data_IF_111014914144
#
_entry.id   IF_111014914144
#
_cell.length_a   1.000
_cell.length_b   1.000
_cell.length_c   1.000
_cell.angle_alpha   90.00
_cell.angle_beta   90.00
_cell.angle_gamma   90.00
#
_symmetry.space_group_name_H-M   'P 1'
#
loop_
_entity.id
_entity.type
_entity.pdbx_description
1 polymer ?
#
# COMPACT_ATOMS: atom_id res chain seq x y z
N UNK A 1 -43.08 -6.85 23.12
CA UNK A 1 -41.61 -7.41 23.51
C UNK A 1 -41.36 -7.83 22.29
N UNK A 2 -40.94 -7.83 21.61
CA UNK A 2 -39.83 -8.01 20.05
C UNK A 2 -38.90 -7.07 19.33
N UNK A 3 -37.85 -7.84 19.96
CA UNK A 3 -36.66 -6.97 19.48
C UNK A 3 -36.41 -7.08 17.78
N UNK A 4 -35.87 -5.62 17.46
CA UNK A 4 -35.58 -6.12 15.89
C UNK A 4 -33.95 -5.84 16.28
N UNK A 5 -33.02 -6.48 16.33
CA UNK A 5 -31.97 -6.58 15.91
C UNK A 5 -31.18 -5.01 14.88
N UNK A 6 -30.64 -4.27 15.19
CA UNK A 6 -30.65 -3.65 14.66
C UNK A 6 -29.18 -3.98 13.85
N UNK A 7 -28.81 -4.24 12.74
CA UNK A 7 -27.29 -4.57 11.90
C UNK A 7 -26.70 -3.02 11.67
N UNK A 8 -25.53 -2.96 12.62
CA UNK A 8 -24.47 -2.14 12.36
C UNK A 8 -23.71 -2.11 11.06
N UNK A 9 -24.22 -2.17 10.07
CA UNK A 9 -23.09 -1.98 8.25
C UNK A 9 -22.11 -1.41 8.67
N UNK A 10 -20.56 -1.70 9.07
CA UNK A 10 -19.56 -1.04 8.97
C UNK A 10 -18.85 -1.18 7.47
N UNK A 11 -19.40 0.02 6.41
CA UNK A 11 -18.93 0.13 5.14
C UNK A 11 -17.70 0.79 5.75
N UNK A 12 -16.52 0.34 5.55
CA UNK A 12 -15.41 0.98 5.17
C UNK A 12 -15.22 1.89 3.71
N UNK A 13 -15.48 3.11 4.05
CA UNK A 13 -15.41 4.08 3.15
C UNK A 13 -13.85 4.00 2.67
N UNK A 14 -13.71 3.65 1.77
CA UNK A 14 -12.55 3.82 0.88
C UNK A 14 -12.82 4.46 -0.35
N UNK A 15 -12.72 5.99 0.46
CA UNK A 15 -13.09 7.11 -0.67
C UNK A 15 -11.67 6.93 -2.17
N UNK A 16 -12.65 7.05 -2.70
CA UNK A 16 -11.56 6.95 -4.43
C UNK A 16 -10.12 8.01 -4.45
N UNK A 17 -9.45 8.18 -4.94
CA UNK A 17 -7.84 9.20 -4.87
C UNK A 17 -9.00 10.18 -5.62
N UNK A 18 -8.48 11.95 -4.82
CA UNK A 18 -8.30 12.58 -5.26
C UNK A 18 -7.99 12.81 -6.62
N UNK A 19 -8.01 13.84 -7.39
CA UNK A 19 -7.30 13.81 -8.77
C UNK A 19 -6.52 14.93 -8.76
N UNK A 20 -5.49 14.77 -7.62
CA UNK A 20 -3.96 15.83 -7.40
C UNK A 20 -3.08 14.39 -7.65
N UNK A 21 -1.11 14.58 -7.80
CA UNK A 21 -0.48 13.67 -7.47
C UNK A 21 -0.48 13.29 -6.22
N UNK A 22 1.02 12.23 -6.31
CA UNK A 22 1.20 12.15 -4.51
C UNK A 22 2.56 12.36 -4.44
N UNK A 23 3.06 12.63 -3.27
CA UNK A 23 4.09 12.85 -2.96
C UNK A 23 5.28 12.55 -2.20
N UNK A 24 5.99 11.73 -2.17
CA UNK A 24 7.13 11.31 -1.08
C UNK A 24 7.72 12.41 -0.09
N UNK A 25 7.43 12.53 1.18
CA UNK A 25 8.64 13.77 2.04
C UNK A 25 9.20 12.63 2.85
N UNK A 26 10.67 13.52 2.88
CA UNK A 26 11.69 13.14 3.55
C UNK A 26 11.81 14.23 5.22
N UNK A 27 11.49 13.53 5.89
CA UNK A 27 11.58 14.29 7.12
C UNK A 27 12.85 14.10 7.88
N UNK A 28 13.58 14.89 8.63
CA UNK A 28 14.79 14.38 9.89
C UNK A 28 13.97 14.47 11.04
N UNK A 29 14.17 13.76 11.95
CA UNK A 29 13.80 13.80 13.46
C UNK A 29 13.46 12.44 13.84
N UNK A 30 13.84 12.25 15.50
CA UNK A 30 12.95 11.14 15.65
C UNK A 30 12.13 10.45 15.66
N UNK A 31 11.56 9.40 14.89
CA UNK A 31 11.10 8.29 14.01
C UNK A 31 9.57 8.61 14.49
N UNK A 32 9.58 8.50 16.26
CA UNK A 32 8.04 8.04 16.61
C UNK A 32 7.59 10.14 16.93
N UNK A 33 8.58 10.93 16.50
CA UNK A 33 8.42 12.31 17.01
C UNK A 33 7.34 12.59 15.54
N UNK A 34 8.30 12.19 14.63
CA UNK A 34 8.21 12.67 12.92
C UNK A 34 6.77 11.81 12.75
N UNK A 35 6.30 10.14 13.18
CA UNK A 35 4.96 9.91 12.96
C UNK A 35 4.42 10.36 13.82
N UNK A 36 4.28 10.47 15.13
CA UNK A 36 3.19 11.15 16.07
C UNK A 36 2.98 13.08 15.79
N UNK A 37 3.94 13.50 15.06
CA UNK A 37 3.35 14.57 15.01
C UNK A 37 2.54 14.94 13.72
N UNK A 38 3.19 13.71 12.32
CA UNK A 38 2.55 14.11 11.23
C UNK A 38 1.26 13.73 10.58
N UNK A 39 1.06 12.52 12.07
CA UNK A 39 -0.78 11.91 11.86
C UNK A 39 -1.38 12.82 12.66
N UNK A 40 -0.89 13.35 13.40
CA UNK A 40 -1.76 14.29 14.63
C UNK A 40 -2.19 15.57 14.19
N UNK A 41 -1.12 15.97 12.64
CA UNK A 41 -1.44 17.22 11.36
C UNK A 41 -2.64 16.64 10.74
N UNK A 42 -2.46 15.61 10.24
CA UNK A 42 -3.63 15.41 9.85
C UNK A 42 -4.96 14.86 10.45
N UNK A 43 -4.98 14.80 11.51
CA UNK A 43 -6.18 14.65 12.32
C UNK A 43 -6.58 15.66 12.44
N UNK A 44 -6.15 17.03 13.10
CA UNK A 44 -6.40 18.45 13.46
C UNK A 44 -6.83 19.23 11.82
N UNK A 45 -6.46 18.45 10.83
CA UNK A 45 -5.97 19.27 9.58
C UNK A 45 -7.64 19.07 9.00
N UNK A 46 -7.73 19.92 7.63
CA UNK A 46 -9.12 19.89 7.25
C UNK A 46 -8.92 18.81 5.59
N UNK A 47 -7.39 18.45 5.44
CA UNK A 47 -7.35 17.47 4.91
C UNK A 47 -7.97 15.37 5.25
N UNK A 48 -8.30 15.05 4.07
CA UNK A 48 -9.31 13.97 4.47
C UNK A 48 -8.52 12.67 4.33
N UNK A 49 -7.26 13.13 3.46
CA UNK A 49 -6.12 12.02 2.98
C UNK A 49 -5.24 11.62 4.32
N UNK A 50 -4.89 9.98 4.50
CA UNK A 50 -4.40 9.66 5.75
C UNK A 50 -2.55 9.97 4.97
N UNK A 51 -1.46 10.35 5.48
CA UNK A 51 -0.19 10.04 5.45
C UNK A 51 0.52 8.55 5.64
N UNK A 52 0.64 8.21 4.62
CA UNK A 52 1.48 6.71 4.58
C UNK A 52 2.68 6.72 4.87
N UNK A 53 3.01 6.22 6.07
CA UNK A 53 4.76 5.57 6.28
C UNK A 53 5.40 4.35 5.69
N UNK A 54 6.57 4.51 5.19
CA UNK A 54 7.06 3.80 4.65
C UNK A 54 6.94 2.08 5.42
N UNK A 55 7.09 2.48 7.01
CA UNK A 55 7.59 1.11 7.36
C UNK A 55 6.31 0.72 7.88
N UNK A 56 4.89 1.36 7.68
CA UNK A 56 3.78 0.74 7.43
C UNK A 56 3.16 -0.59 6.71
N UNK A 57 3.74 -0.12 5.56
CA UNK A 57 3.32 -0.93 4.40
C UNK A 57 4.18 -1.42 3.62
N UNK A 58 5.50 -1.42 4.32
CA UNK A 58 6.85 -2.26 3.77
C UNK A 58 7.35 -1.64 2.52
N UNK A 59 7.37 -0.24 2.33
CA UNK A 59 7.40 0.56 1.09
C UNK A 59 8.91 0.59 0.84
N UNK A 60 9.25 0.24 -0.54
CA UNK A 60 10.49 0.31 -1.03
C UNK A 60 10.15 1.61 -1.71
N UNK A 61 11.25 2.67 -1.71
CA UNK A 61 11.43 3.15 -3.10
C UNK A 61 12.85 2.97 -3.12
N UNK A 62 12.98 2.98 -4.79
CA UNK A 62 14.17 2.21 -5.28
C UNK A 62 15.23 2.95 -4.67
N UNK A 63 16.30 2.00 -4.50
CA UNK A 63 17.39 2.01 -3.40
C UNK A 63 18.45 3.35 -4.32
N UNK A 64 17.87 4.65 -3.71
CA UNK A 64 19.01 5.61 -2.70
C UNK A 64 20.44 5.35 -3.34
N UNK A 65 21.05 5.17 -4.39
CA UNK A 65 22.46 4.79 -4.35
C UNK A 65 23.07 5.79 -4.87
N UNK A 66 23.02 7.12 -5.27
CA UNK A 66 23.64 8.13 -5.77
C UNK A 66 23.57 9.88 -4.99
N UNK A 67 22.28 9.78 -4.21
CA UNK A 67 22.17 10.98 -3.63
C UNK A 67 22.62 10.95 -2.13
N UNK A 68 22.54 9.68 -1.35
CA UNK A 68 22.86 9.15 0.17
C UNK A 68 24.20 9.21 0.70
N UNK A 69 25.33 9.33 -0.46
CA UNK A 69 26.76 9.54 0.12
C UNK A 69 27.12 10.42 1.51
N UNK A 70 26.06 11.00 1.23
CA UNK A 70 26.07 12.39 2.66
C UNK A 70 25.64 12.08 3.57
N UNK A 71 24.63 11.20 3.59
CA UNK A 71 23.85 11.33 5.48
C UNK A 71 23.72 9.60 5.39
N UNK A 72 24.75 9.01 5.12
CA UNK A 72 25.09 7.81 6.24
C UNK A 72 25.31 7.55 7.40
N UNK A 73 25.32 8.96 8.24
CA UNK A 73 25.27 8.67 9.64
C UNK A 73 23.49 9.47 9.83
N UNK A 74 22.69 10.15 8.64
CA UNK A 74 21.46 10.20 9.62
C UNK A 74 20.32 9.46 9.59
N UNK A 75 20.48 8.36 8.90
CA UNK A 75 19.60 7.28 7.92
C UNK A 75 18.59 7.09 9.54
N UNK A 76 19.09 6.70 10.41
CA UNK A 76 18.60 6.36 11.68
C UNK A 76 16.91 7.85 12.41
N UNK A 77 17.21 8.81 11.78
CA UNK A 77 16.39 9.69 11.58
C UNK A 77 15.86 9.94 10.43
N UNK A 78 15.83 9.57 9.35
CA UNK A 78 14.76 10.11 8.19
C UNK A 78 13.46 9.11 8.08
N UNK A 79 12.39 9.68 8.38
CA UNK A 79 11.02 9.20 8.00
C UNK A 79 10.51 9.98 6.62
N UNK A 80 9.90 8.07 6.44
CA UNK A 80 9.84 8.52 4.95
C UNK A 80 7.79 8.61 4.68
N UNK A 81 7.41 9.23 3.93
CA UNK A 81 5.82 8.99 4.59
C UNK A 81 5.31 9.50 2.91
N UNK A 82 4.29 8.95 2.39
CA UNK A 82 3.71 9.54 0.95
C UNK A 82 2.40 10.76 1.69
N UNK A 83 2.15 11.71 0.97
CA UNK A 83 0.97 11.96 0.94
C UNK A 83 -0.09 13.37 -0.11
N UNK A 84 -0.85 13.65 -0.11
CA UNK A 84 -1.57 13.35 -1.66
C UNK A 84 -0.74 15.26 -2.05
N UNK A 85 -0.54 15.48 -2.91
CA UNK A 85 0.71 16.73 -3.12
C UNK A 85 -0.42 18.22 -2.93
N UNK A 86 -1.56 18.24 -2.92
CA UNK A 86 -2.33 18.93 -1.90
C UNK A 86 -1.85 19.45 -0.58
N UNK A 87 -1.89 18.37 0.43
CA UNK A 87 -0.99 18.62 1.75
C UNK A 87 0.20 18.99 1.96
N UNK A 88 0.78 18.99 0.84
CA UNK A 88 2.51 19.31 0.91
C UNK A 88 2.67 20.95 1.86
N UNK A 89 1.92 21.97 1.33
CA UNK A 89 1.89 23.40 2.40
C UNK A 89 1.60 23.58 3.70
N UNK A 90 0.53 22.55 4.09
CA UNK A 90 0.45 22.06 5.52
C UNK A 90 1.31 21.54 5.88
N UNK A 91 1.80 20.39 5.44
CA UNK A 91 3.46 19.69 6.17
C UNK A 91 4.65 20.28 6.29
N UNK A 92 4.69 21.38 5.40
CA UNK A 92 5.52 22.47 5.35
C UNK A 92 5.68 23.89 6.60
N UNK A 93 4.36 24.05 6.38
CA UNK A 93 4.00 25.52 7.11
C UNK A 93 3.44 24.83 8.89
N UNK A 94 3.19 23.82 8.67
CA UNK A 94 3.92 22.65 10.28
C UNK A 94 5.08 22.37 10.77
N UNK A 95 6.01 22.23 9.75
CA UNK A 95 7.45 22.08 9.81
C UNK A 95 8.19 23.44 10.56
N UNK A 96 7.75 24.46 9.39
CA UNK A 96 8.69 25.75 9.88
C UNK A 96 8.04 26.55 11.52
N UNK A 97 7.29 25.67 11.68
CA UNK A 97 6.35 25.97 12.77
C UNK A 97 7.68 26.05 14.01
N UNK A 98 8.12 27.19 14.72
CA UNK A 98 9.27 26.87 16.07
C UNK A 98 8.70 26.47 17.04
N UNK A 99 7.62 26.26 17.02
CA UNK A 99 7.12 25.13 18.65
C UNK A 99 7.78 23.60 18.27
N UNK A 100 7.94 23.40 17.13
CA UNK A 100 7.97 22.01 16.13
C UNK A 100 9.78 21.62 16.44
N UNK A 101 10.37 21.93 17.00
CA UNK A 101 11.82 21.55 16.99
C UNK A 101 12.74 20.54 16.78
N UNK A 102 13.58 20.12 15.85
CA UNK A 102 13.88 18.74 15.97
C UNK A 102 13.48 18.34 14.65
N UNK A 103 12.37 18.57 13.85
CA UNK A 103 12.08 18.55 12.84
C UNK A 103 12.07 18.97 11.61
N UNK A 104 12.83 18.57 10.48
CA UNK A 104 13.21 19.21 9.62
C UNK A 104 12.69 18.65 7.91
N UNK A 105 11.99 19.03 7.23
CA UNK A 105 11.66 18.66 6.13
C UNK A 105 13.11 18.67 4.68
N UNK A 106 13.24 17.51 4.36
CA UNK A 106 14.73 17.00 3.70
C UNK A 106 14.81 17.03 1.84
N UNK A 107 13.21 16.58 1.99
CA UNK A 107 13.42 16.55 0.67
C UNK A 107 11.52 16.16 0.13
N UNK A 108 11.00 16.54 -0.82
CA UNK A 108 9.92 16.67 -1.61
C UNK A 108 10.13 15.88 -2.95
N UNK A 109 9.44 14.55 -2.88
CA UNK A 109 9.60 14.26 -4.53
C UNK A 109 7.89 13.52 -4.83
N UNK A 110 7.83 13.57 -6.24
CA UNK A 110 6.52 13.00 -6.91
C UNK A 110 6.64 11.97 -6.97
N UNK A 111 5.59 11.16 -6.64
CA UNK A 111 5.39 9.91 -7.04
C UNK A 111 4.91 9.77 -8.26
N UNK A 112 5.91 8.85 -8.96
CA UNK A 112 5.05 8.57 -10.28
C UNK A 112 4.50 7.24 -10.86
N UNK A 113 4.40 6.17 -10.41
CA UNK A 113 4.37 4.97 -10.09
C UNK A 113 4.25 4.42 -8.38
N UNK A 114 3.98 3.02 -8.53
CA UNK A 114 4.13 1.92 -7.68
C UNK A 114 3.48 0.88 -7.93
N UNK A 115 4.24 0.02 -7.99
CA UNK A 115 4.00 -1.66 -8.01
C UNK A 115 4.73 -2.49 -6.57
N UNK A 116 4.16 -3.79 -7.02
CA UNK A 116 4.01 -4.76 -6.34
C UNK A 116 4.06 -6.18 -7.10
N UNK A 117 4.94 -7.43 -6.75
CA UNK A 117 4.67 -8.37 -7.52
C UNK A 117 3.70 -9.51 -6.05
N UNK A 118 3.54 -10.26 -6.91
CA UNK A 118 2.32 -11.25 -6.06
C UNK A 118 2.08 -12.60 -6.48
N UNK A 119 2.52 -13.52 -5.71
CA UNK A 119 1.91 -14.94 -6.09
C UNK A 119 1.11 -15.76 -4.96
N UNK A 120 0.20 -16.72 -5.27
CA UNK A 120 -0.89 -17.50 -4.63
C UNK A 120 -0.64 -19.09 -4.79
N UNK A 121 -1.10 -19.79 -3.66
CA UNK A 121 -1.72 -20.95 -4.23
C UNK A 121 -2.99 -21.07 -2.96
N UNK A 122 -3.85 -21.45 -3.98
CA UNK A 122 -5.30 -21.42 -2.71
C UNK A 122 -5.99 -23.01 -3.05
N UNK A 123 -6.12 -23.38 -1.84
CA UNK A 123 -6.95 -24.77 -2.05
C UNK A 123 -8.52 -24.37 -1.60
N UNK A 124 -9.09 -23.64 -1.46
CA UNK A 124 -10.38 -23.46 -0.69
C UNK A 124 -11.02 -22.30 -2.14
N UNK A 125 -12.04 -22.41 -2.78
CA UNK A 125 -13.10 -22.16 -3.80
C UNK A 125 -13.24 -20.45 -3.59
N UNK A 126 -13.82 -20.27 -2.51
CA UNK A 126 -14.46 -18.88 -1.81
C UNK A 126 -12.57 -17.97 -1.65
N UNK A 127 -11.48 -18.64 -1.14
CA UNK A 127 -10.53 -17.57 -1.13
C UNK A 127 -10.03 -17.51 -2.43
N UNK A 128 -10.56 -18.25 -3.73
CA UNK A 128 -9.83 -18.49 -5.05
C UNK A 128 -10.65 -17.41 -5.47
N UNK A 129 -12.13 -17.41 -5.19
CA UNK A 129 -12.57 -16.49 -5.86
C UNK A 129 -12.46 -14.84 -5.22
N UNK A 130 -12.01 -14.66 -4.00
CA UNK A 130 -11.70 -13.51 -3.21
C UNK A 130 -10.33 -13.14 -3.99
N UNK A 131 -9.18 -14.17 -4.80
CA UNK A 131 -7.96 -13.60 -4.74
C UNK A 131 -8.36 -13.09 -6.44
N UNK A 132 -9.39 -13.78 -7.36
CA UNK A 132 -9.65 -13.48 -8.82
C UNK A 132 -10.40 -11.80 -8.66
N UNK A 133 -11.15 -11.99 -7.75
CA UNK A 133 -12.02 -10.67 -7.66
C UNK A 133 -10.91 -9.69 -7.43
N UNK A 134 -9.60 -9.74 -6.60
CA UNK A 134 -8.44 -8.32 -6.46
C UNK A 134 -7.50 -8.39 -7.59
N UNK A 135 -7.62 -9.27 -8.30
CA UNK A 135 -6.31 -8.81 -9.12
C UNK A 135 -7.00 -9.24 -10.59
N UNK A 136 -8.49 -9.14 -10.74
CA UNK A 136 -9.45 -9.32 -12.00
C UNK A 136 -10.17 -8.14 -12.47
N UNK A 137 -10.48 -7.53 -10.71
CA UNK A 137 -11.64 -6.31 -10.79
C UNK A 137 -10.75 -4.90 -10.25
N UNK A 138 -9.20 -4.63 -10.77
CA UNK A 138 -8.34 -4.01 -10.23
C UNK A 138 -8.90 -2.53 -10.75
N UNK A 139 -9.03 -1.25 -9.49
CA UNK A 139 -9.41 0.56 -10.18
C UNK A 139 -8.72 0.61 -11.72
N UNK A 140 -9.66 1.60 -12.09
CA UNK A 140 -9.35 2.44 -13.61
C UNK A 140 -7.70 2.71 -12.92
N UNK A 141 -6.79 2.60 -14.04
CA UNK A 141 -5.34 2.90 -13.96
C UNK A 141 -4.39 2.16 -13.21
N UNK A 142 -5.27 1.02 -12.81
CA UNK A 142 -4.26 -0.17 -12.61
C UNK A 142 -3.97 -1.30 -13.22
N UNK A 143 -2.51 -1.76 -13.32
CA UNK A 143 -2.53 -2.96 -14.05
C UNK A 143 -2.18 -4.12 -13.56
N UNK A 144 -2.63 -5.24 -14.22
CA UNK A 144 -1.51 -6.13 -13.85
C UNK A 144 -1.00 -7.08 -14.79
N UNK A 145 0.65 -7.18 -15.14
CA UNK A 145 1.37 -7.73 -15.87
C UNK A 145 1.02 -9.00 -15.51
N UNK A 146 1.74 -9.56 -16.15
CA UNK A 146 2.16 -11.37 -16.60
C UNK A 146 1.49 -12.18 -15.87
N UNK A 147 0.00 -11.79 -15.64
CA UNK A 147 -0.91 -12.61 -14.84
C UNK A 147 -1.42 -14.01 -15.38
N UNK A 148 -0.67 -14.59 -14.66
CA UNK A 148 -0.88 -16.04 -14.88
C UNK A 148 -1.48 -17.10 -13.70
N UNK A 149 -2.42 -17.72 -14.37
CA UNK A 149 -3.58 -18.57 -13.29
C UNK A 149 -3.78 -19.70 -13.81
N UNK A 150 -3.73 -20.41 -13.28
CA UNK A 150 -4.07 -21.97 -13.17
C UNK A 150 -5.34 -22.55 -12.11
N UNK A 151 -6.22 -23.35 -12.73
CA UNK A 151 -7.07 -23.53 -11.64
C UNK A 151 -7.02 -25.35 -11.93
N UNK A 152 -7.12 -26.31 -11.12
CA UNK A 152 -7.42 -27.45 -11.16
C UNK A 152 -8.95 -27.78 -10.28
N UNK A 153 -9.58 -28.34 -10.85
CA UNK A 153 -10.73 -29.36 -10.16
C UNK A 153 -10.58 -30.63 -10.16
N UNK A 154 -10.72 -31.20 -9.17
CA UNK A 154 -10.79 -32.39 -9.01
C UNK A 154 -12.41 -33.31 -8.83
N UNK A 155 -13.15 -33.49 -10.16
CA UNK A 155 -14.10 -34.92 -10.16
C UNK A 155 -14.32 -36.11 -9.71
N UNK A 156 -14.54 -35.39 -8.12
CA UNK A 156 -14.49 -37.18 -7.26
C UNK A 156 -15.37 -38.04 -7.76
N UNK A 157 -15.31 -38.25 -8.76
CA UNK A 157 -16.28 -39.20 -9.01
C UNK A 157 -15.90 -40.05 -10.25
N UNK A 158 -14.64 -40.04 -10.47
CA UNK A 158 -13.60 -41.00 -11.02
C UNK A 158 -12.27 -41.86 -10.20
N UNK A 159 -12.75 -42.55 -9.44
CA UNK A 159 -11.67 -43.43 -9.20
C UNK A 159 -10.37 -43.99 -8.51
N UNK A 160 -10.83 -43.95 -7.69
CA UNK A 160 -9.15 -43.93 -6.20
C UNK A 160 -7.61 -44.11 -6.75
N UNK A 161 -7.11 -43.09 -7.39
CA UNK A 161 -5.53 -43.23 -6.96
C UNK A 161 -5.31 -42.62 -5.48
N UNK A 162 -4.63 -44.06 -4.63
CA UNK A 162 -4.41 -43.61 -3.27
C UNK A 162 -3.21 -42.46 -3.27
N UNK A 163 -3.06 -41.34 -3.66
CA UNK A 163 -1.70 -40.72 -3.83
C UNK A 163 -2.37 -39.42 -4.08
N UNK A 164 -3.67 -38.84 -4.39
CA UNK A 164 -4.33 -37.48 -5.32
C UNK A 164 -4.13 -36.80 -3.72
N UNK A 165 -3.37 -34.82 -3.50
CA UNK A 165 -3.73 -34.42 -2.79
C UNK A 165 -5.03 -34.23 -1.97
N UNK A 166 -5.23 -33.85 -1.07
CA UNK A 166 -6.61 -34.07 0.28
C UNK A 166 -7.41 -32.52 -0.50
N UNK A 167 -7.21 -31.97 -1.58
CA UNK A 167 -7.74 -30.47 -1.94
C UNK A 167 -8.73 -30.69 -3.15
N UNK A 168 -9.73 -30.91 -3.48
CA UNK A 168 -10.56 -31.07 -4.73
C UNK A 168 -10.66 -29.44 -5.32
N UNK A 169 -9.94 -29.10 -4.78
CA UNK A 169 -10.11 -27.52 -5.16
C UNK A 169 -8.21 -26.57 -5.40
N UNK A 170 -7.77 -26.67 -6.47
CA UNK A 170 -6.51 -25.74 -6.35
C UNK A 170 -6.45 -24.41 -7.31
N UNK A 171 -6.13 -23.46 -6.84
CA UNK A 171 -5.73 -22.05 -7.58
C UNK A 171 -4.53 -21.88 -7.52
N UNK A 172 -3.64 -21.48 -8.44
CA UNK A 172 -2.54 -21.07 -8.87
C UNK A 172 -2.25 -19.95 -9.65
N UNK A 173 -1.33 -18.71 -8.82
CA UNK A 173 -1.40 -17.93 -9.69
C UNK A 173 -0.14 -16.97 -9.60
N UNK A 174 0.04 -16.03 -10.12
CA UNK A 174 1.38 -14.93 -10.00
C UNK A 174 0.91 -13.60 -11.04
N UNK A 175 1.77 -12.35 -10.61
CA UNK A 175 1.58 -11.22 -11.83
C UNK A 175 1.94 -10.11 -11.28
N UNK A 176 2.45 -8.71 -11.78
CA UNK A 176 2.93 -7.72 -10.98
C UNK A 176 1.97 -6.82 -11.26
N UNK A 177 1.27 -6.09 -9.83
CA UNK A 177 0.44 -4.56 -10.25
C UNK A 177 1.22 -3.52 -10.35
N UNK A 178 0.78 -2.37 -10.77
CA UNK A 178 1.28 -1.58 -11.33
C UNK A 178 0.36 -0.22 -11.72
N UNK A 179 0.55 0.71 -11.14
CA UNK A 179 -0.48 2.24 -11.60
C UNK A 179 -0.43 3.12 -10.49
N UNK A 180 -1.07 4.15 -10.50
CA UNK A 180 -0.87 5.10 -9.50
C UNK A 180 -0.72 4.65 -7.79
N UNK A 181 -0.37 5.44 -6.93
CA UNK A 181 0.32 4.70 -5.67
C UNK A 181 -0.94 4.46 -4.57
N UNK A 182 -1.94 5.09 -4.64
CA UNK A 182 -3.56 5.50 -3.63
C UNK A 182 -3.69 3.94 -4.21
N UNK A 183 -4.17 3.63 -5.99
CA UNK A 183 -4.88 2.22 -6.39
C UNK A 183 -4.14 0.89 -6.10
N UNK A 184 -2.84 1.43 -6.51
CA UNK A 184 -1.72 0.25 -5.95
C UNK A 184 -1.80 -0.31 -4.51
N UNK A 185 -1.60 0.75 -3.74
CA UNK A 185 -1.62 0.26 -2.03
C UNK A 185 -3.32 0.01 -1.94
N UNK A 186 -4.63 0.51 -2.90
CA UNK A 186 -5.37 0.03 -2.27
C UNK A 186 -5.41 -1.93 -2.83
N UNK A 187 -5.09 -2.25 -3.95
CA UNK A 187 -5.00 -3.62 -4.01
C UNK A 187 -3.50 -4.51 -3.61
N UNK A 188 -2.66 -3.77 -2.96
CA UNK A 188 -1.64 -4.30 -1.78
C UNK A 188 -2.69 -4.85 -0.17
N UNK A 189 -2.93 -3.60 -0.22
CA UNK A 189 -3.99 -3.40 1.16
C UNK A 189 -5.18 -4.82 1.05
N UNK A 190 -5.66 -4.94 -0.10
CA UNK A 190 -6.98 -6.28 -0.34
C UNK A 190 -6.23 -7.44 -0.32
N UNK A 191 -4.57 -7.75 -0.51
CA UNK A 191 -3.89 -8.85 -0.79
C UNK A 191 -3.61 -9.02 0.40
N UNK A 192 -3.28 -8.46 0.73
CA UNK A 192 -2.61 -8.18 2.49
C UNK A 192 -3.77 -9.11 3.26
N UNK A 193 -5.17 -9.10 2.80
CA UNK A 193 -6.11 -9.69 3.74
C UNK A 193 -5.77 -11.03 3.65
N UNK A 194 -5.62 -11.89 2.66
CA UNK A 194 -5.53 -12.97 2.57
C UNK A 194 -4.81 -13.62 2.36
N UNK A 195 -4.08 -14.38 3.70
CA UNK A 195 -3.12 -15.27 3.97
C UNK A 195 -2.44 -15.95 2.83
N UNK A 196 -3.21 -16.61 1.84
CA UNK A 196 -2.41 -17.44 0.75
C UNK A 196 -2.34 -16.47 -0.26
N UNK A 197 -1.78 -15.33 -0.36
CA UNK A 197 -1.41 -14.15 -1.04
C UNK A 197 -0.32 -13.87 -0.73
N UNK A 198 1.01 -13.91 -0.95
CA UNK A 198 1.94 -13.62 -1.05
C UNK A 198 2.07 -12.90 -1.87
N UNK A 199 2.52 -11.31 -1.43
CA UNK A 199 2.85 -9.64 -2.00
C UNK A 199 4.38 -9.04 -1.54
N UNK A 200 5.23 -9.01 -2.50
CA UNK A 200 6.51 -8.17 -2.24
C UNK A 200 5.85 -6.80 -1.55
N UNK A 201 7.03 -6.34 -1.11
CA UNK A 201 7.14 -5.21 -0.79
C UNK A 201 6.59 -3.84 -1.92
N UNK A 202 6.06 -2.85 -1.41
CA UNK A 202 5.74 -2.15 -2.42
C UNK A 202 6.45 -0.72 -3.10
N UNK A 203 6.88 -1.04 -4.40
CA UNK A 203 7.80 0.23 -4.61
C UNK A 203 7.36 0.95 -5.53
N UNK A 204 8.36 2.14 -4.80
CA UNK A 204 7.81 3.45 -5.31
C UNK A 204 8.82 3.74 -6.77
N UNK A 205 8.22 4.33 -7.85
CA UNK A 205 9.44 5.06 -8.98
C UNK A 205 8.82 6.59 -8.36
N UNK A 206 10.36 7.02 -8.43
CA UNK A 206 10.01 8.75 -7.61
C UNK A 206 11.13 9.52 -9.14
N UNK A 207 10.50 10.92 -8.58
CA UNK A 207 10.55 11.59 -10.03
C UNK A 207 12.16 12.81 -9.11
N UNK A 208 12.44 13.94 -9.82
CA UNK A 208 13.18 14.62 -9.13
C UNK A 208 12.58 15.09 -8.51
N UNK A 209 13.81 15.33 -7.28
CA UNK A 209 13.20 16.62 -6.00
C UNK A 209 12.83 17.64 -6.46
N UNK A 210 11.75 18.02 -5.74
CA UNK A 210 11.41 19.72 -5.68
C UNK A 210 11.97 20.34 -4.83
N UNK A 211 12.54 21.64 -5.27
CA UNK A 211 12.75 22.81 -4.66
C UNK A 211 12.18 23.46 -3.67
N UNK A 212 12.49 23.47 -1.92
CA UNK A 212 11.80 24.01 -1.43
C UNK A 212 12.06 25.34 -1.90
#
# INVERSE_FOLDING_TARGET
MTDEPTTASSSGDANPPSGGGDLELVVEGQELLVQGFVKGLFVAGPSHDWPVFNNEFGIEAERFSSALKEWVGLAEHLSHFVVAEESLELVRDALRNPRCPGLELRAVRPVLSASFDFTFAIFNEELGQQARDIFEKVPDGVAVADYQVEELRSDADKGVELYTSAHDYELKGQGSVSGSFRDTLYVHEQARRVEQIAESELRLVLGDPIAD
#
